data_IF_880070368697
#
_entry.id   IF_880070368697
#
_cell.length_a   1.000
_cell.length_b   1.000
_cell.length_c   1.000
_cell.angle_alpha   90.00
_cell.angle_beta   90.00
_cell.angle_gamma   90.00
#
_symmetry.space_group_name_H-M   'P 1'
#
loop_
_entity.id
_entity.type
_entity.pdbx_description
1 polymer ?
#
# COMPACT_ATOMS: atom_id res chain seq x y z
N UNK A 1 -1.24 -16.70 13.41
CA UNK A 1 0.07 -16.47 12.86
C UNK A 1 0.00 -16.88 11.14
N UNK A 2 -0.58 -17.84 10.94
CA UNK A 2 -0.59 -18.63 9.62
C UNK A 2 -1.37 -17.53 9.08
N UNK A 3 -2.79 -17.28 9.59
CA UNK A 3 -3.73 -16.33 8.99
C UNK A 3 -2.71 -15.13 8.68
N UNK A 4 -2.46 -14.68 9.33
CA UNK A 4 -1.62 -12.93 9.13
C UNK A 4 -0.87 -12.86 7.87
N UNK A 5 0.11 -13.90 8.26
CA UNK A 5 1.02 -14.83 6.98
C UNK A 5 0.45 -14.77 5.82
N UNK A 6 -0.75 -15.04 5.49
CA UNK A 6 -1.35 -15.91 4.49
C UNK A 6 -2.13 -14.22 3.77
N UNK A 7 -2.71 -13.59 4.76
CA UNK A 7 -3.28 -12.34 4.44
C UNK A 7 -2.20 -11.23 3.98
N UNK A 8 -1.30 -10.95 4.72
CA UNK A 8 -0.11 -10.41 4.08
C UNK A 8 0.65 -10.71 2.98
N UNK A 9 0.92 -11.76 2.91
CA UNK A 9 1.99 -12.67 1.96
C UNK A 9 0.84 -12.68 0.43
N UNK A 10 0.05 -12.42 0.26
CA UNK A 10 -1.26 -12.23 -0.53
C UNK A 10 -0.58 -11.18 -1.57
N UNK A 11 0.21 -11.52 -2.78
CA UNK A 11 1.03 -10.73 -3.89
C UNK A 11 -0.28 -9.89 -4.62
N UNK A 12 -0.50 -8.87 -4.19
CA UNK A 12 -1.35 -7.94 -4.24
C UNK A 12 -0.50 -6.72 -5.03
N UNK A 13 0.59 -6.73 -5.17
CA UNK A 13 1.86 -5.43 -5.52
C UNK A 13 1.38 -5.07 -6.95
N UNK A 14 1.18 -5.61 -7.98
CA UNK A 14 0.47 -4.95 -9.40
C UNK A 14 -1.28 -5.03 -8.97
N UNK A 15 -2.36 -5.39 -9.00
CA UNK A 15 -3.30 -5.20 -8.36
C UNK A 15 -3.69 -4.14 -7.36
N UNK A 16 -2.97 -3.85 -6.39
CA UNK A 16 -2.78 -2.39 -5.36
C UNK A 16 -2.80 -1.06 -6.42
N UNK A 17 -1.40 -1.35 -6.77
CA UNK A 17 -0.82 -0.42 -8.24
C UNK A 17 -1.99 0.15 -8.98
N UNK A 18 -2.87 -0.73 -9.46
CA UNK A 18 -3.56 -0.39 -10.61
C UNK A 18 -4.92 0.11 -10.26
N UNK A 19 -4.95 -0.40 -8.64
CA UNK A 19 -6.16 -0.11 -7.92
C UNK A 19 -5.60 1.84 -7.62
N UNK A 20 -4.79 1.76 -7.42
CA UNK A 20 -4.61 3.72 -6.56
C UNK A 20 -4.30 4.33 -8.29
N UNK A 21 -3.85 4.03 -9.43
CA UNK A 21 -3.93 4.40 -10.53
C UNK A 21 -5.13 4.65 -11.24
N UNK A 22 -6.12 3.97 -11.06
CA UNK A 22 -7.38 3.94 -11.08
C UNK A 22 -8.41 5.09 -10.44
N UNK A 23 -7.35 4.99 -8.89
CA UNK A 23 -8.46 5.50 -8.48
C UNK A 23 -7.94 7.40 -8.87
N UNK A 24 -6.75 7.77 -9.51
CA UNK A 24 -6.06 8.62 -9.11
C UNK A 24 -6.39 9.32 -10.86
N UNK A 25 -7.06 8.35 -12.07
CA UNK A 25 -7.57 8.50 -13.35
C UNK A 25 -9.02 9.17 -12.77
N UNK A 26 -9.55 8.39 -11.94
CA UNK A 26 -10.99 8.78 -11.76
C UNK A 26 -10.72 10.42 -10.30
N UNK A 27 -10.19 10.11 -9.73
CA UNK A 27 -9.88 12.21 -8.89
C UNK A 27 -9.90 12.92 -10.16
N UNK A 28 -9.00 13.20 -11.19
CA UNK A 28 -8.85 14.12 -11.84
C UNK A 28 -10.44 14.47 -12.13
N UNK A 29 -11.18 13.71 -12.51
CA UNK A 29 -12.92 13.98 -13.19
C UNK A 29 -13.44 15.21 -11.86
N UNK A 30 -12.84 14.91 -10.40
CA UNK A 30 -13.92 15.67 -9.93
C UNK A 30 -12.91 16.72 -9.52
N UNK A 31 -11.91 17.74 -10.42
CA UNK A 31 -11.70 18.97 -10.69
C UNK A 31 -12.58 19.63 -11.08
N UNK A 32 -13.55 19.12 -12.38
CA UNK A 32 -14.42 19.75 -12.72
C UNK A 32 -15.62 19.04 -12.20
N UNK A 33 -16.02 18.51 -11.55
CA UNK A 33 -17.47 18.24 -11.32
C UNK A 33 -17.14 17.61 -9.27
N UNK A 34 -16.91 18.66 -8.87
CA UNK A 34 -16.38 18.51 -7.63
C UNK A 34 -17.69 17.78 -6.95
N UNK A 35 -18.31 16.80 -7.12
CA UNK A 35 -19.46 16.06 -6.39
C UNK A 35 -18.45 14.87 -6.41
N UNK A 36 -18.44 13.84 -5.21
CA UNK A 36 -18.27 12.63 -4.91
C UNK A 36 -19.03 11.48 -5.03
N UNK A 37 -19.09 10.84 -6.04
CA UNK A 37 -20.06 9.75 -6.80
C UNK A 37 -20.02 8.97 -5.55
N UNK A 38 -21.18 8.19 -5.25
CA UNK A 38 -20.83 7.21 -3.98
C UNK A 38 -20.48 5.92 -4.63
N UNK A 39 -20.39 5.28 -6.11
CA UNK A 39 -19.32 4.68 -6.57
C UNK A 39 -18.01 4.91 -6.15
N UNK A 40 -17.42 6.02 -6.67
CA UNK A 40 -15.90 6.87 -6.06
C UNK A 40 -15.56 6.32 -4.76
N UNK A 41 -17.00 6.54 -4.12
CA UNK A 41 -16.47 6.50 -2.34
C UNK A 41 -16.67 4.92 -2.03
N UNK A 42 -17.53 4.21 -2.49
CA UNK A 42 -17.23 2.47 -2.42
C UNK A 42 -15.99 2.51 -2.89
N UNK A 43 -15.60 2.65 -4.06
CA UNK A 43 -13.76 2.23 -4.37
C UNK A 43 -13.00 2.68 -3.50
N UNK A 44 -12.96 3.91 -3.04
CA UNK A 44 -12.15 4.28 -2.10
C UNK A 44 -12.00 3.31 -0.68
N UNK A 45 -13.23 3.06 -0.01
CA UNK A 45 -13.48 2.22 0.75
C UNK A 45 -13.32 0.94 0.58
N UNK A 46 -13.16 0.34 -0.60
CA UNK A 46 -12.45 -1.16 -0.88
C UNK A 46 -11.12 -1.09 -0.83
N UNK A 47 -10.28 0.38 -1.83
CA UNK A 47 -8.90 0.21 -1.17
C UNK A 47 -8.33 0.35 0.22
N UNK A 48 -9.49 1.08 0.89
CA UNK A 48 -9.28 1.01 2.80
C UNK A 48 -9.08 -0.14 3.28
N UNK A 49 -9.84 -1.02 2.63
CA UNK A 49 -10.07 -2.52 3.47
C UNK A 49 -9.21 -3.32 2.67
N UNK A 50 -8.98 -3.29 1.25
CA UNK A 50 -7.49 -4.39 0.87
C UNK A 50 -6.41 -3.83 1.41
N UNK A 51 -5.89 -1.91 1.82
CA UNK A 51 -4.62 -1.44 2.39
C UNK A 51 -4.89 -1.73 3.58
N UNK A 52 -5.73 -1.61 4.05
CA UNK A 52 -5.80 -1.37 5.66
C UNK A 52 -5.60 -2.97 6.43
N UNK A 53 -6.63 -3.70 5.80
CA UNK A 53 -6.12 -5.07 6.28
C UNK A 53 -4.76 -5.35 6.45
N UNK A 54 -4.12 -5.47 4.67
CA UNK A 54 -2.93 -5.87 4.36
C UNK A 54 -1.75 -5.28 5.47
N UNK A 55 -1.93 -3.91 5.25
CA UNK A 55 -1.24 -3.53 6.42
C UNK A 55 -1.02 -3.56 8.25
N UNK A 56 -2.38 -3.53 8.31
CA UNK A 56 -2.64 -3.97 9.79
C UNK A 56 -2.21 -5.42 9.93
N UNK A 57 -2.53 -6.30 9.06
CA UNK A 57 -1.70 -7.65 9.18
C UNK A 57 -0.31 -7.93 9.50
N UNK A 58 0.78 -6.62 8.50
CA UNK A 58 1.85 -6.06 8.62
C UNK A 58 2.81 -5.84 9.65
N UNK A 59 1.75 -5.02 10.76
CA UNK A 59 1.91 -3.51 11.84
C UNK A 59 2.20 -5.50 12.96
N UNK A 60 0.83 -6.13 12.75
CA UNK A 60 0.80 -7.48 13.60
C UNK A 60 1.83 -8.33 13.58
N UNK A 61 2.25 -8.58 12.64
CA UNK A 61 3.31 -9.56 12.95
C UNK A 61 4.19 -8.67 12.72
N UNK A 62 4.63 -7.72 12.34
CA UNK A 62 5.93 -6.96 13.02
C UNK A 62 6.23 -6.80 14.66
N UNK A 63 4.91 -6.07 15.01
CA UNK A 63 4.67 -6.53 16.34
C UNK A 63 4.89 -7.41 17.81
N UNK A 64 4.93 -8.70 16.55
CA UNK A 64 4.62 -9.89 17.30
C UNK A 64 6.09 -10.40 17.03
N UNK A 65 7.23 -10.04 16.79
CA UNK A 65 8.74 -10.21 16.64
C UNK A 65 8.44 -10.98 15.28
N UNK A 66 7.59 -11.14 14.68
CA UNK A 66 7.80 -11.78 12.86
C UNK A 66 7.88 -11.08 11.97
N UNK A 67 8.72 -11.26 11.19
CA UNK A 67 9.31 -10.50 10.53
C UNK A 67 8.27 -10.79 9.16
N UNK A 68 7.74 -9.74 8.48
CA UNK A 68 6.87 -9.58 7.16
C UNK A 68 7.62 -10.29 5.94
N UNK A 69 6.86 -10.96 4.78
CA UNK A 69 7.25 -11.26 4.23
C UNK A 69 7.74 -10.18 3.03
N UNK A 70 8.92 -9.82 3.04
CA UNK A 70 9.55 -8.90 2.01
C UNK A 70 10.14 -9.38 0.72
N UNK A 71 10.27 -8.91 -0.29
CA UNK A 71 11.34 -9.16 -1.31
C UNK A 71 12.48 -9.70 -1.35
N UNK A 72 13.36 -9.01 -0.13
CA UNK A 72 14.64 -9.57 -0.03
C UNK A 72 15.05 -10.99 0.95
N UNK A 73 15.26 -12.05 0.48
CA UNK A 73 14.94 -13.33 1.33
C UNK A 73 15.57 -13.74 2.50
N UNK A 74 14.63 -14.49 3.05
CA UNK A 74 14.73 -15.17 4.77
C UNK A 74 16.27 -16.23 4.08
N UNK A 75 16.90 -16.55 5.40
CA UNK A 75 17.72 -17.34 5.42
C UNK A 75 16.93 -19.07 5.18
N UNK A 76 15.71 -18.61 5.04
CA UNK A 76 14.84 -20.30 5.03
C UNK A 76 13.73 -20.11 4.27
N UNK A 77 12.92 -20.96 3.47
CA UNK A 77 11.88 -20.85 3.05
C UNK A 77 10.44 -19.95 3.80
N UNK A 78 9.77 -19.72 2.91
CA UNK A 78 8.48 -19.40 4.19
C UNK A 78 9.00 -17.79 4.66
N UNK A 79 10.24 -16.96 4.77
CA UNK A 79 10.36 -15.71 4.88
C UNK A 79 10.65 -14.70 4.01
N UNK A 80 10.21 -15.31 2.63
CA UNK A 80 10.31 -14.21 1.68
C UNK A 80 9.07 -14.58 0.82
N UNK A 81 8.73 -13.31 0.35
CA UNK A 81 8.02 -13.61 -0.96
C UNK A 81 8.38 -13.86 -2.60
N UNK A 82 9.79 -13.88 -2.66
CA UNK A 82 10.35 -13.90 -3.80
C UNK A 82 11.29 -15.46 -4.00
N UNK A 83 11.15 -16.24 -2.63
CA UNK A 83 11.75 -17.45 -2.94
C UNK A 83 10.89 -18.66 -3.43
N UNK A 84 11.67 -18.87 -4.91
CA UNK A 84 10.78 -19.64 -5.63
C UNK A 84 10.50 -18.77 -7.26
N UNK A 85 10.80 -19.35 -8.17
CA UNK A 85 11.10 -19.56 -9.68
C UNK A 85 12.37 -19.50 -10.80
N UNK A 86 13.45 -20.15 -10.15
CA UNK A 86 14.74 -20.19 -10.60
C UNK A 86 15.49 -18.44 -10.26
N UNK A 87 15.28 -17.47 -9.77
CA UNK A 87 16.28 -16.92 -8.97
C UNK A 87 16.35 -17.37 -7.68
N UNK A 88 17.75 -17.74 -7.59
CA UNK A 88 18.40 -18.18 -6.14
C UNK A 88 17.76 -17.00 -4.74
N UNK A 89 17.50 -17.94 -4.03
CA UNK A 89 16.82 -16.89 -2.49
C UNK A 89 18.46 -15.80 -2.63
N UNK A 90 18.39 -14.73 -3.32
CA UNK A 90 18.70 -13.24 -2.94
C UNK A 90 18.85 -13.30 -1.24
N UNK A 91 19.51 -12.55 -0.70
CA UNK A 91 20.05 -12.52 0.96
C UNK A 91 18.98 -11.46 1.51
N UNK A 92 18.84 -11.32 3.00
CA UNK A 92 17.71 -10.49 3.80
C UNK A 92 18.35 -9.09 3.87
N UNK A 93 17.49 -8.12 3.41
CA UNK A 93 17.34 -6.61 3.58
C UNK A 93 16.59 -5.67 4.00
N UNK A 94 17.40 -5.31 5.14
CA UNK A 94 16.92 -4.80 6.92
C UNK A 94 16.72 -3.31 6.35
N UNK A 95 16.92 -2.61 4.97
CA UNK A 95 16.69 -1.50 4.66
C UNK A 95 14.80 -1.27 4.15
N UNK A 96 15.10 -2.86 3.34
CA UNK A 96 13.20 -2.70 2.76
C UNK A 96 12.50 -2.96 3.74
N UNK A 97 12.59 -3.48 5.34
CA UNK A 97 11.59 -3.07 6.02
C UNK A 97 11.24 -2.11 6.75
N UNK A 98 11.81 -1.26 6.99
CA UNK A 98 11.45 0.35 6.71
C UNK A 98 10.84 0.96 6.02
N UNK A 99 11.73 0.72 4.85
CA UNK A 99 10.97 1.53 3.53
C UNK A 99 9.09 0.77 3.38
N UNK A 100 9.26 -0.61 3.86
CA UNK A 100 7.82 -1.30 3.41
C UNK A 100 6.87 -0.86 4.66
N UNK A 101 7.03 -0.35 5.86
CA UNK A 101 6.54 0.04 6.88
C UNK A 101 6.42 1.56 6.45
N UNK A 102 6.82 2.31 6.21
CA UNK A 102 7.09 4.21 5.61
C UNK A 102 5.62 4.22 4.82
N UNK A 103 5.92 2.87 3.24
CA UNK A 103 5.07 3.12 2.62
C UNK A 103 3.52 2.64 2.81
N UNK A 104 3.73 1.88 3.50
CA UNK A 104 2.06 0.91 3.92
C UNK A 104 1.86 2.14 4.95
N UNK A 105 2.22 2.56 5.77
CA UNK A 105 1.71 4.07 6.47
C UNK A 105 1.00 5.13 5.48
N UNK A 106 1.92 5.65 4.33
CA UNK A 106 1.14 6.52 3.94
C UNK A 106 0.27 6.17 2.84
N UNK A 107 0.08 5.13 2.40
CA UNK A 107 -1.16 4.78 1.90
C UNK A 107 -2.33 4.39 2.93
N UNK A 108 -2.42 4.48 3.82
CA UNK A 108 -3.11 4.70 5.17
C UNK A 108 -3.63 6.02 5.48
N UNK A 109 -2.31 6.74 5.47
CA UNK A 109 -2.60 8.63 5.65
C UNK A 109 -3.11 9.28 4.36
N UNK A 110 -2.80 8.53 3.23
CA UNK A 110 -3.71 9.03 2.00
C UNK A 110 -5.39 8.49 1.95
N UNK A 111 -5.75 7.43 2.21
CA UNK A 111 -7.03 7.05 2.14
C UNK A 111 -7.25 7.70 3.52
N UNK A 112 -6.81 8.35 4.53
CA UNK A 112 -6.80 8.75 5.82
C UNK A 112 -7.66 10.50 5.21
N UNK A 113 -6.44 10.68 4.74
CA UNK A 113 -6.60 12.37 4.04
C UNK A 113 -8.11 12.28 2.91
N UNK A 114 -8.48 11.60 2.12
CA UNK A 114 -9.42 10.94 1.44
C UNK A 114 -10.76 11.34 2.23
N UNK A 115 -10.47 10.41 3.24
CA UNK A 115 -12.07 10.09 4.20
C UNK A 115 -11.96 11.56 4.84
N UNK A 116 -11.13 12.31 4.91
CA UNK A 116 -11.09 14.01 5.61
C UNK A 116 -11.78 14.55 4.52
N UNK A 117 -11.41 14.67 3.30
CA UNK A 117 -11.83 15.60 2.54
C UNK A 117 -13.51 15.05 1.69
N UNK A 118 -13.32 13.53 1.75
CA UNK A 118 -14.84 13.62 1.48
C UNK A 118 -15.95 13.61 2.96
N UNK A 119 -15.69 13.66 4.20
CA UNK A 119 -16.53 14.24 4.68
C UNK A 119 -16.81 15.41 5.32
N UNK A 120 -15.59 16.00 4.66
CA UNK A 120 -15.85 17.61 4.83
C UNK A 120 -15.60 18.74 6.16
N UNK A 121 -14.71 17.55 6.96
CA UNK A 121 -14.59 18.05 8.20
C UNK A 121 -13.76 18.93 9.02
N UNK A 122 -12.77 18.70 7.91
CA UNK A 122 -11.59 19.82 8.09
C UNK A 122 -11.62 20.99 6.90
N UNK A 123 -11.99 20.67 5.58
CA UNK A 123 -12.32 21.65 4.28
C UNK A 123 -13.31 21.34 3.91
N UNK A 124 -14.48 21.85 2.73
CA UNK A 124 -15.64 21.99 2.61
C UNK A 124 -15.49 20.82 1.46
N UNK A 125 -16.73 20.02 1.32
CA UNK A 125 -16.61 19.08 0.76
C UNK A 125 -16.13 19.15 -0.94
N UNK A 126 -16.85 20.34 -1.72
CA UNK A 126 -16.52 20.54 -3.03
C UNK A 126 -15.23 20.96 -3.24
N UNK A 127 -14.52 21.76 -2.50
CA UNK A 127 -12.87 21.99 -2.23
C UNK A 127 -12.54 20.83 -2.49
N UNK A 128 -12.65 20.04 -0.97
CA UNK A 128 -11.56 18.54 -0.91
C UNK A 128 -12.07 17.77 -1.99
N UNK A 129 -13.21 17.90 -2.96
CA UNK A 129 -13.23 16.89 -4.02
C UNK A 129 -12.20 17.19 -5.12
N UNK A 130 -12.14 18.68 -5.39
CA UNK A 130 -10.82 19.51 -6.17
C UNK A 130 -9.57 18.99 -6.16
N UNK A 131 -9.05 18.64 -4.86
CA UNK A 131 -7.97 18.38 -4.57
C UNK A 131 -7.58 17.00 -3.88
N UNK A 132 -8.42 16.29 -4.62
CA UNK A 132 -8.77 14.53 -4.23
C UNK A 132 -7.49 14.04 -5.14
N UNK A 133 -7.06 14.80 -6.19
CA UNK A 133 -6.07 13.82 -7.05
C UNK A 133 -4.59 14.45 -6.58
N UNK A 134 -4.40 15.48 -6.07
CA UNK A 134 -3.53 15.58 -5.08
C UNK A 134 -2.82 14.01 -4.19
N UNK A 135 -4.05 13.66 -3.58
CA UNK A 135 -4.01 12.79 -2.51
C UNK A 135 -3.28 11.46 -3.06
N UNK A 136 -4.18 11.14 -4.35
CA UNK A 136 -4.67 9.91 -5.30
C UNK A 136 -3.34 9.58 -6.15
N UNK A 137 -2.66 10.91 -6.74
CA UNK A 137 -1.06 11.03 -7.20
C UNK A 137 -0.13 10.50 -6.59
N UNK A 138 -0.01 11.25 -5.32
CA UNK A 138 1.01 10.63 -4.48
C UNK A 138 0.48 9.04 -3.75
N UNK A 139 -0.86 8.81 -3.78
CA UNK A 139 -0.99 7.12 -3.31
C UNK A 139 -0.67 6.56 -3.99
N UNK A 140 -0.71 6.50 -5.40
CA UNK A 140 -0.31 5.91 -6.67
C UNK A 140 1.25 5.96 -6.78
N UNK A 141 1.88 6.78 -6.31
CA UNK A 141 2.94 7.11 -6.21
C UNK A 141 3.83 6.23 -5.53
N UNK A 142 3.30 6.59 -4.26
CA UNK A 142 3.94 5.71 -2.90
C UNK A 142 3.33 4.03 -3.39
N UNK A 143 2.59 3.63 -4.45
CA UNK A 143 2.04 1.95 -4.34
C UNK A 143 2.84 1.31 -4.97
N UNK A 144 2.99 2.45 -5.96
CA UNK A 144 4.32 1.87 -7.08
C UNK A 144 5.88 1.82 -6.28
N UNK A 145 6.21 2.52 -5.39
CA UNK A 145 7.31 2.40 -4.54
C UNK A 145 6.86 1.10 -3.31
N UNK A 146 6.17 1.24 -2.73
CA UNK A 146 5.74 -0.21 -2.10
C UNK A 146 5.57 -1.61 -3.10
N UNK A 147 5.26 -1.51 -4.15
CA UNK A 147 5.50 -2.84 -4.88
C UNK A 147 6.96 -3.08 -5.39
N UNK A 148 7.78 -1.71 -5.85
CA UNK A 148 9.13 -1.70 -5.74
C UNK A 148 9.95 -2.43 -4.37
N UNK A 149 9.64 -1.85 -3.04
CA UNK A 149 10.60 -2.35 -2.26
C UNK A 149 10.16 -4.03 -1.96
N UNK A 150 8.95 -4.40 -2.31
CA UNK A 150 8.17 -6.01 -2.38
C UNK A 150 8.98 -6.73 -3.48
N UNK A 151 9.34 -6.38 -4.82
CA UNK A 151 9.86 -6.98 -5.60
C UNK A 151 11.62 -6.90 -5.85
N UNK A 152 11.72 -6.32 -5.14
CA UNK A 152 13.44 -5.73 -5.56
C UNK A 152 14.65 -5.27 -4.69
N UNK A 153 15.67 -5.51 -4.42
CA UNK A 153 16.84 -5.93 -3.59
C UNK A 153 17.11 -4.28 -3.24
N UNK A 154 17.19 -3.59 -1.69
CA UNK A 154 17.02 -1.87 -1.55
C UNK A 154 19.38 -1.94 -1.07
N UNK A 155 19.29 -1.48 -0.73
CA UNK A 155 20.67 -0.55 -0.12
C UNK A 155 21.62 -1.57 0.60
N UNK A 156 20.88 -2.72 1.42
CA UNK A 156 21.55 -3.15 2.21
C UNK A 156 21.30 -4.50 2.26
N UNK A 157 21.74 -5.36 1.48
CA UNK A 157 21.05 -6.87 0.67
C UNK A 157 22.61 -7.31 1.54
N UNK A 158 22.02 -8.52 2.45
CA UNK A 158 22.93 -9.52 3.41
C UNK A 158 23.68 -9.29 4.43
N UNK A 159 23.31 -7.78 4.94
CA UNK A 159 23.16 -8.08 6.11
C UNK A 159 22.62 -7.75 7.23
#
# INVERSE_FOLDING_TARGET
>A
MEILRAIHGFNFGYPIIIGFVVWLLWSLFLIFRPQIPRAFNLYTNLLWIVVGINALAGIILALSGNRVPIATPGPAEGLSSVCGSGVNCLPLDPSRNWEHAMYGGFLILSLAAASLFYRGTLIDRRTGARWMWLVALFAAGVAFRAGQVAFTPGATPGT
#
